data_IF_704860876374
#
_entry.id   IF_704860876374
#
_cell.length_a   1.000
_cell.length_b   1.000
_cell.length_c   1.000
_cell.angle_alpha   90.00
_cell.angle_beta   90.00
_cell.angle_gamma   90.00
#
_symmetry.space_group_name_H-M   'P 1'
#
loop_
_entity.id
_entity.type
_entity.pdbx_description
1 polymer ?
#
# COMPACT_ATOMS: atom_id res chain seq x y z
N UNK A 1 17.97 26.32 -21.68
CA UNK A 1 19.06 26.66 -20.16
C UNK A 1 18.43 26.54 -19.08
N UNK A 2 18.58 25.80 -17.91
CA UNK A 2 19.51 24.83 -17.34
C UNK A 2 19.28 23.85 -17.56
N UNK A 3 19.72 22.47 -18.35
CA UNK A 3 19.63 21.31 -18.29
C UNK A 3 20.27 20.91 -16.67
N UNK A 4 19.30 21.12 -15.69
CA UNK A 4 20.08 20.73 -14.26
C UNK A 4 20.40 19.07 -14.47
N UNK A 5 21.78 18.79 -14.53
CA UNK A 5 22.19 17.31 -13.91
C UNK A 5 20.95 16.58 -13.67
N UNK A 6 20.30 15.48 -13.88
CA UNK A 6 19.38 14.54 -13.11
C UNK A 6 20.27 14.12 -12.03
N UNK A 7 21.18 13.84 -12.03
CA UNK A 7 22.12 13.05 -10.56
C UNK A 7 22.63 14.83 -9.65
N UNK A 8 22.26 15.87 -10.13
CA UNK A 8 22.11 17.19 -8.98
C UNK A 8 20.73 17.01 -8.28
N UNK A 9 19.67 16.80 -8.78
CA UNK A 9 18.86 16.60 -8.67
C UNK A 9 18.58 15.45 -7.79
N UNK A 10 18.78 14.27 -8.30
CA UNK A 10 18.79 12.61 -7.43
C UNK A 10 19.62 13.32 -5.69
N UNK A 11 20.36 14.02 -5.55
CA UNK A 11 20.88 14.57 -4.12
C UNK A 11 19.81 15.92 -3.56
N UNK A 12 19.41 16.42 -3.58
CA UNK A 12 18.20 16.93 -3.58
C UNK A 12 16.98 16.07 -2.81
N UNK A 13 16.21 15.10 -3.63
CA UNK A 13 15.49 14.13 -2.90
C UNK A 13 16.07 12.61 -2.80
N UNK A 14 16.63 12.99 -1.64
CA UNK A 14 17.32 11.76 -1.30
C UNK A 14 16.68 10.71 -1.41
N UNK A 15 17.08 9.25 -1.44
CA UNK A 15 16.61 8.39 -2.02
C UNK A 15 15.07 7.69 -0.56
N UNK A 16 15.86 8.43 0.44
CA UNK A 16 14.73 8.16 1.61
C UNK A 16 13.77 9.00 1.74
N UNK A 17 13.58 9.88 0.69
CA UNK A 17 12.32 10.92 0.70
C UNK A 17 11.15 10.21 -0.62
N UNK A 18 11.73 9.41 -1.11
CA UNK A 18 10.68 8.96 -2.55
C UNK A 18 9.27 8.35 -1.92
N UNK A 19 9.56 7.53 -0.93
CA UNK A 19 8.76 7.03 -0.08
C UNK A 19 7.41 7.37 0.30
N UNK A 20 7.91 8.99 1.32
CA UNK A 20 7.23 10.32 2.10
C UNK A 20 6.61 10.80 1.07
N UNK A 21 7.34 10.87 -0.34
CA UNK A 21 6.74 11.66 -1.52
C UNK A 21 5.97 10.90 -1.63
N UNK A 22 5.62 9.31 -1.97
CA UNK A 22 4.49 8.53 -2.51
C UNK A 22 3.77 8.64 -1.53
N UNK A 23 3.60 8.43 -0.25
CA UNK A 23 2.60 8.56 0.88
C UNK A 23 1.92 9.76 0.99
N UNK A 24 2.61 10.88 0.85
CA UNK A 24 1.86 12.47 0.84
C UNK A 24 1.34 12.56 -0.31
N UNK A 25 1.14 11.95 -1.83
CA UNK A 25 0.67 12.39 -2.38
C UNK A 25 -0.71 11.79 -2.90
N UNK A 26 -0.23 10.14 -2.05
CA UNK A 26 -1.48 8.90 -2.26
C UNK A 26 -2.46 9.27 -0.86
N UNK A 27 -2.18 10.10 0.29
CA UNK A 27 -3.24 10.39 1.02
C UNK A 27 -3.69 11.63 0.61
N UNK A 28 -3.46 12.47 -0.34
CA UNK A 28 -4.25 13.69 -1.03
C UNK A 28 -5.00 13.37 -1.81
N UNK A 29 -5.08 12.06 -2.90
CA UNK A 29 -5.56 11.71 -3.99
C UNK A 29 -4.67 12.72 -5.49
N UNK A 30 -4.06 13.47 -4.72
CA UNK A 30 -3.63 13.81 -6.27
C UNK A 30 -2.46 13.42 -6.80
N UNK A 31 -2.30 12.08 -6.43
CA UNK A 31 -1.41 11.16 -7.26
C UNK A 31 -1.75 11.24 -9.08
N UNK A 32 -2.83 11.02 -8.83
CA UNK A 32 -3.78 10.55 -10.38
C UNK A 32 -3.43 12.25 -11.42
N UNK A 33 -3.74 12.96 -10.25
CA UNK A 33 -3.49 14.49 -11.24
C UNK A 33 -1.88 14.47 -11.93
N UNK A 34 -1.17 13.96 -10.84
CA UNK A 34 0.33 14.49 -11.18
C UNK A 34 1.20 13.35 -12.19
N UNK A 35 0.21 12.06 -11.90
CA UNK A 35 0.73 10.69 -13.13
C UNK A 35 -0.21 10.40 -14.34
N UNK A 36 -1.12 11.79 -14.55
CA UNK A 36 -2.07 12.31 -15.59
C UNK A 36 -1.78 12.51 -16.92
N UNK A 37 -0.75 13.33 -16.13
CA UNK A 37 0.08 14.00 -17.30
C UNK A 37 0.04 15.88 -17.35
N UNK A 38 -1.11 15.98 -16.90
CA UNK A 38 -1.71 17.41 -16.74
C UNK A 38 -1.29 17.61 -14.90
N UNK A 39 -0.71 18.04 -14.71
CA UNK A 39 -0.37 18.75 -12.98
C UNK A 39 -0.68 20.00 -13.37
N UNK A 40 -2.67 20.12 -13.44
CA UNK A 40 -2.47 21.66 -13.19
C UNK A 40 -1.31 22.52 -12.02
N UNK A 41 -1.71 24.01 -12.92
CA UNK A 41 -1.39 24.97 -12.09
C UNK A 41 -1.17 24.74 -10.79
N UNK A 42 -1.98 24.46 -10.11
CA UNK A 42 -2.74 24.54 -8.37
C UNK A 42 -1.60 23.52 -7.69
N UNK A 43 -1.78 21.88 -8.72
CA UNK A 43 -1.00 21.07 -7.96
C UNK A 43 0.73 21.17 -7.58
N UNK A 44 1.15 21.84 -8.52
CA UNK A 44 2.25 22.34 -9.30
C UNK A 44 2.71 23.96 -8.13
N UNK A 45 1.89 24.47 -7.96
CA UNK A 45 1.47 25.49 -6.50
C UNK A 45 1.83 25.07 -5.34
N UNK A 46 1.14 24.24 -4.84
CA UNK A 46 0.99 23.43 -3.14
C UNK A 46 2.24 22.73 -3.23
N UNK A 47 3.12 22.22 -4.51
CA UNK A 47 4.26 21.48 -4.28
C UNK A 47 5.08 22.40 -4.46
N UNK A 48 4.92 23.55 -4.98
CA UNK A 48 6.39 24.05 -4.58
C UNK A 48 5.84 24.66 -2.84
N UNK A 49 4.99 24.97 -2.93
CA UNK A 49 4.51 25.57 -1.37
C UNK A 49 5.34 24.89 -0.10
N UNK A 50 5.27 23.39 -0.55
CA UNK A 50 5.30 22.13 0.50
C UNK A 50 6.78 21.55 0.71
N UNK A 51 7.93 21.90 -0.72
CA UNK A 51 8.65 21.64 -1.08
C UNK A 51 9.72 22.28 -1.53
N UNK A 52 8.94 23.67 -1.68
CA UNK A 52 10.01 24.53 -2.24
C UNK A 52 9.79 24.77 -4.09
N UNK A 53 10.28 25.95 -4.54
CA UNK A 53 10.40 25.71 -5.93
C UNK A 53 11.06 24.75 -6.53
N UNK A 54 11.85 23.64 -5.85
CA UNK A 54 12.39 22.57 -6.39
C UNK A 54 11.10 21.29 -6.96
N UNK A 55 9.73 21.67 -6.30
CA UNK A 55 8.67 20.41 -6.36
C UNK A 55 8.34 20.60 -7.52
N UNK A 56 8.75 21.50 -8.58
CA UNK A 56 8.29 21.29 -10.36
C UNK A 56 9.50 19.65 -10.67
N UNK A 57 10.84 20.11 -10.01
CA UNK A 57 11.60 18.68 -10.51
C UNK A 57 11.93 17.61 -9.53
N UNK A 58 10.96 17.46 -8.40
CA UNK A 58 10.37 16.47 -7.95
C UNK A 58 9.79 15.35 -8.68
N UNK A 59 8.59 15.83 -9.29
CA UNK A 59 7.99 15.40 -10.28
C UNK A 59 8.67 14.32 -11.38
N UNK A 60 9.67 15.34 -12.21
CA UNK A 60 10.73 14.54 -12.81
C UNK A 60 11.59 13.54 -12.42
N UNK A 61 12.19 13.72 -11.20
CA UNK A 61 12.66 12.45 -10.42
C UNK A 61 11.97 11.51 -9.97
N UNK A 62 10.42 11.69 -10.03
CA UNK A 62 9.83 10.83 -9.75
C UNK A 62 9.52 9.57 -11.14
N UNK A 63 9.32 10.22 -11.83
CA UNK A 63 8.85 9.58 -12.89
C UNK A 63 10.20 9.00 -13.42
N UNK A 64 11.37 9.84 -13.48
CA UNK A 64 12.79 8.97 -13.93
C UNK A 64 13.13 7.79 -12.71
N UNK A 65 12.85 7.60 -11.21
CA UNK A 65 12.67 6.52 -10.52
C UNK A 65 11.73 6.07 -10.65
N UNK A 66 10.22 5.56 -10.80
CA UNK A 66 9.51 4.63 -11.44
C UNK A 66 9.75 4.19 -12.66
N UNK A 67 10.52 4.86 -13.74
CA UNK A 67 11.14 4.56 -14.81
C UNK A 67 12.06 3.11 -14.81
N UNK A 68 13.24 3.78 -13.85
CA UNK A 68 14.14 2.98 -13.71
C UNK A 68 14.14 1.44 -12.73
N UNK A 69 12.60 1.53 -12.01
CA UNK A 69 12.02 0.29 -11.06
C UNK A 69 11.23 -0.75 -12.57
N UNK A 70 11.24 -0.34 -13.64
CA UNK A 70 10.45 -1.35 -14.82
C UNK A 70 8.67 -1.14 -14.48
N UNK A 71 8.27 0.14 -13.31
CA UNK A 71 7.28 0.47 -13.70
C UNK A 71 6.77 1.24 -14.67
N UNK A 72 5.84 0.44 -15.48
CA UNK A 72 5.81 1.54 -16.73
C UNK A 72 4.66 2.63 -16.52
N UNK A 73 5.16 3.72 -16.75
CA UNK A 73 4.06 5.14 -16.58
C UNK A 73 2.82 5.01 -17.86
N UNK A 74 1.74 4.33 -17.60
CA UNK A 74 1.46 3.94 -18.77
C UNK A 74 -0.33 4.64 -17.83
N UNK A 75 -0.58 5.70 -18.15
CA UNK A 75 -2.14 6.23 -17.64
C UNK A 75 -3.01 5.17 -18.02
N UNK A 76 -2.91 4.19 -18.86
CA UNK A 76 -3.70 2.58 -18.65
C UNK A 76 -3.72 2.11 -17.81
N UNK A 77 -3.20 2.23 -16.22
CA UNK A 77 -3.64 1.63 -14.96
C UNK A 77 -4.82 2.61 -14.30
N UNK A 78 -5.28 3.41 -14.82
CA UNK A 78 -5.80 4.18 -14.31
C UNK A 78 -7.14 4.93 -14.84
N UNK A 79 -7.07 4.32 -16.62
CA UNK A 79 -8.47 4.84 -17.37
C UNK A 79 -9.28 3.78 -17.12
N UNK A 80 -9.81 3.97 -15.59
CA UNK A 80 -11.31 3.65 -15.49
C UNK A 80 -12.22 4.96 -15.58
N UNK A 81 -13.10 4.89 -17.02
CA UNK A 81 -14.12 5.24 -17.68
C UNK A 81 -14.61 6.31 -16.50
N UNK A 82 -14.68 7.70 -17.07
CA UNK A 82 -15.24 9.16 -16.79
C UNK A 82 -16.82 8.76 -16.47
N UNK A 83 -17.24 7.21 -16.38
CA UNK A 83 -19.03 7.18 -15.99
C UNK A 83 -19.19 6.62 -14.99
N UNK A 84 -19.90 6.98 -13.78
CA UNK A 84 -20.16 6.60 -12.95
C UNK A 84 -19.41 6.84 -11.74
N UNK A 85 -19.90 7.66 -10.68
CA UNK A 85 -18.68 7.39 -9.23
C UNK A 85 -18.52 6.45 -8.57
N UNK A 86 -16.84 6.66 -8.64
CA UNK A 86 -16.14 5.29 -8.40
C UNK A 86 -16.13 5.13 -7.34
N UNK A 87 -17.30 4.10 -6.84
CA UNK A 87 -17.20 3.04 -5.49
C UNK A 87 -16.01 2.66 -5.19
N UNK A 88 -15.18 3.39 -4.13
CA UNK A 88 -14.21 2.51 -3.66
C UNK A 88 -14.18 0.90 -3.52
N UNK A 89 -13.17 0.53 -3.78
CA UNK A 89 -12.64 -0.83 -4.01
C UNK A 89 -13.78 -1.39 -2.40
N UNK A 90 -14.41 -2.09 -2.85
CA UNK A 90 -15.32 -3.37 -1.45
C UNK A 90 -14.04 -3.46 -0.58
N UNK A 91 -14.01 -3.03 1.19
CA UNK A 91 -13.64 -3.04 1.81
C UNK A 91 -12.84 -4.81 2.19
N UNK A 92 -13.98 -5.97 1.63
CA UNK A 92 -13.89 -6.95 1.61
C UNK A 92 -12.55 -7.30 0.63
N UNK A 93 -12.20 -7.14 -0.79
CA UNK A 93 -11.76 -7.27 -1.54
C UNK A 93 -10.00 -6.27 -1.22
N UNK A 94 -9.74 -5.73 -0.75
CA UNK A 94 -9.02 -5.00 -0.04
C UNK A 94 -7.83 -5.66 1.21
N UNK A 95 -9.28 -6.14 2.03
CA UNK A 95 -8.62 -7.44 2.95
C UNK A 95 -8.74 -8.61 2.43
N UNK A 96 -8.91 -8.84 1.52
CA UNK A 96 -8.58 -10.19 0.58
C UNK A 96 -7.20 -9.89 0.04
N UNK A 97 -6.62 -8.79 -0.64
CA UNK A 97 -5.54 -8.27 -1.44
C UNK A 97 -4.47 -8.78 -0.52
N UNK A 98 -4.66 -7.74 0.88
CA UNK A 98 -3.34 -7.35 2.02
C UNK A 98 -3.23 -9.23 2.82
N UNK A 99 -4.64 -10.30 2.52
CA UNK A 99 -4.07 -11.44 3.13
C UNK A 99 -3.52 -12.38 1.46
N UNK A 100 -3.42 -11.77 0.77
CA UNK A 100 -2.60 -12.38 -0.45
C UNK A 100 -0.98 -12.08 -0.16
N UNK A 101 -0.84 -10.99 -0.06
CA UNK A 101 0.52 -10.17 0.38
C UNK A 101 0.77 -11.22 1.35
N UNK A 102 0.08 -11.12 2.77
CA UNK A 102 0.76 -11.99 3.90
C UNK A 102 1.44 -12.98 3.64
N UNK A 103 0.20 -13.90 2.36
CA UNK A 103 0.76 -15.53 2.21
C UNK A 103 2.12 -15.12 1.57
N UNK A 104 2.25 -14.04 0.57
CA UNK A 104 3.62 -14.64 -0.07
C UNK A 104 4.82 -13.91 0.75
N UNK A 105 4.30 -13.42 1.89
CA UNK A 105 5.77 -13.65 3.47
C UNK A 105 5.47 -14.64 3.58
N UNK A 106 4.48 -15.24 4.39
CA UNK A 106 4.36 -16.72 4.81
C UNK A 106 5.41 -17.74 4.24
N UNK A 107 5.45 -17.94 2.51
CA UNK A 107 5.67 -18.46 1.81
C UNK A 107 7.21 -18.73 1.68
N UNK A 108 7.76 -17.69 1.86
CA UNK A 108 9.43 -17.08 1.93
C UNK A 108 9.77 -18.36 2.78
N UNK A 109 11.44 -19.07 2.20
CA UNK A 109 11.64 -19.85 2.77
C UNK A 109 12.80 -19.19 3.88
N UNK A 110 13.17 -19.92 4.91
CA UNK A 110 13.69 -19.49 5.67
C UNK A 110 13.18 -18.51 7.21
N UNK A 111 11.44 -18.73 6.58
CA UNK A 111 10.61 -17.86 8.09
C UNK A 111 10.95 -19.57 9.29
N UNK A 112 10.76 -18.22 10.33
CA UNK A 112 10.94 -18.83 12.00
C UNK A 112 10.03 -18.79 12.62
N UNK A 113 9.39 -19.90 12.77
CA UNK A 113 8.20 -19.89 13.37
C UNK A 113 7.91 -20.26 15.02
N UNK A 114 9.50 -19.92 15.46
CA UNK A 114 9.39 -20.66 16.93
C UNK A 114 8.43 -20.01 17.89
N UNK A 115 8.28 -18.65 18.05
CA UNK A 115 7.10 -17.72 18.38
C UNK A 115 5.77 -17.25 17.90
N UNK A 116 5.62 -17.88 16.98
CA UNK A 116 4.49 -17.89 16.15
C UNK A 116 3.07 -19.41 16.54
N UNK A 117 1.94 -19.00 16.49
CA UNK A 117 1.06 -20.00 17.03
C UNK A 117 1.15 -21.08 16.13
N UNK A 118 1.39 -20.63 14.60
CA UNK A 118 1.39 -21.88 13.86
C UNK A 118 2.85 -22.60 13.70
N UNK A 119 2.67 -23.78 13.10
CA UNK A 119 3.97 -24.77 13.65
C UNK A 119 4.63 -24.35 12.88
N UNK A 120 4.26 -24.46 11.07
CA UNK A 120 4.80 -24.40 10.15
C UNK A 120 4.39 -23.45 8.68
N UNK A 121 4.66 -23.07 8.00
CA UNK A 121 4.64 -22.75 6.81
C UNK A 121 2.93 -22.89 6.08
N UNK A 122 3.21 -24.52 6.19
CA UNK A 122 1.67 -25.11 5.90
C UNK A 122 0.81 -24.72 6.61
N UNK A 123 0.68 -24.75 8.21
CA UNK A 123 -0.24 -24.33 9.05
C UNK A 123 -0.61 -22.31 8.63
N UNK A 124 0.23 -22.06 8.44
CA UNK A 124 -0.64 -20.44 8.29
C UNK A 124 -0.95 -20.21 7.05
N UNK A 125 -0.26 -20.82 6.10
CA UNK A 125 -0.70 -20.66 4.30
C UNK A 125 -2.23 -21.42 4.44
N UNK A 126 -2.60 -22.24 4.91
CA UNK A 126 -4.07 -22.89 5.16
C UNK A 126 -4.92 -22.36 5.94
N UNK A 127 -4.06 -21.69 7.51
CA UNK A 127 -5.12 -20.50 7.85
C UNK A 127 -5.44 -19.32 6.52
N UNK A 128 -4.53 -18.46 6.29
CA UNK A 128 -4.72 -17.37 5.75
C UNK A 128 -5.46 -17.92 4.31
N UNK A 129 -5.44 -18.69 3.58
CA UNK A 129 -5.98 -19.22 2.13
C UNK A 129 -7.37 -19.38 2.80
N UNK A 130 -8.14 -20.10 3.74
CA UNK A 130 -9.13 -20.41 4.37
C UNK A 130 -9.59 -18.91 4.27
N UNK A 131 -9.58 -17.64 4.77
CA UNK A 131 -9.72 -16.39 4.83
C UNK A 131 -10.44 -15.81 3.70
N UNK A 132 -8.89 -16.14 2.50
CA UNK A 132 -9.42 -15.64 1.27
C UNK A 132 -10.49 -16.18 0.83
N UNK A 133 -10.73 -17.55 0.61
CA UNK A 133 -11.73 -17.93 0.25
C UNK A 133 -13.00 -17.61 0.51
N UNK A 134 -13.29 -17.09 2.13
CA UNK A 134 -14.16 -16.86 2.93
C UNK A 134 -14.89 -15.60 2.10
N UNK A 135 -14.08 -14.91 1.74
CA UNK A 135 -14.82 -13.50 1.56
C UNK A 135 -15.01 -13.54 0.15
N UNK A 136 -15.88 -12.65 0.21
CA UNK A 136 -16.52 -11.15 0.11
C UNK A 136 -17.53 -12.18 1.60
N UNK A 137 -18.02 -13.64 1.55
CA UNK A 137 -19.34 -14.08 1.96
C UNK A 137 -19.53 -14.11 3.09
N UNK A 138 -18.65 -14.00 3.93
CA UNK A 138 -18.48 -14.13 5.52
C UNK A 138 -17.21 -13.27 5.98
N UNK A 139 -17.50 -11.74 5.11
CA UNK A 139 -16.24 -10.42 5.87
C UNK A 139 -16.55 -10.49 6.98
N UNK A 140 -17.57 -10.49 7.95
CA UNK A 140 -17.36 -9.82 9.21
C UNK A 140 -16.79 -11.28 10.11
N UNK A 141 -17.14 -12.27 10.29
CA UNK A 141 -16.25 -13.00 10.61
C UNK A 141 -14.51 -13.63 10.45
N UNK A 142 -14.51 -13.29 9.21
CA UNK A 142 -13.10 -13.09 8.50
C UNK A 142 -12.62 -12.13 9.41
N UNK A 143 -13.17 -11.05 9.12
CA UNK A 143 -12.67 -9.60 9.59
C UNK A 143 -12.21 -9.96 11.34
N UNK A 144 -13.01 -10.30 12.14
CA UNK A 144 -12.85 -10.95 13.52
C UNK A 144 -11.34 -11.42 13.54
N UNK A 145 -11.24 -12.67 12.71
CA UNK A 145 -10.31 -13.47 12.94
C UNK A 145 -9.08 -12.81 12.28
N UNK A 146 -9.05 -11.94 11.24
CA UNK A 146 -7.77 -10.74 10.90
C UNK A 146 -7.31 -10.16 11.90
N UNK A 147 -8.51 -9.75 12.71
CA UNK A 147 -7.98 -8.59 13.75
C UNK A 147 -7.01 -9.39 15.01
N UNK A 148 -7.45 -10.93 14.89
CA UNK A 148 -6.77 -11.50 15.84
C UNK A 148 -4.75 -11.69 14.97
N UNK A 149 -5.40 -12.05 13.78
CA UNK A 149 -3.62 -12.71 13.38
C UNK A 149 -2.63 -11.13 13.43
N UNK A 150 -3.61 -10.33 13.33
CA UNK A 150 -2.29 -8.70 12.91
C UNK A 150 -2.29 -7.96 14.71
N UNK A 151 -2.89 -8.58 15.51
CA UNK A 151 -3.31 -8.23 16.81
C UNK A 151 -1.62 -7.79 17.10
N UNK A 152 -1.31 -6.76 18.15
CA UNK A 152 0.09 -6.87 18.84
C UNK A 152 0.70 -8.42 19.29
N UNK A 153 1.45 -8.77 19.04
CA UNK A 153 2.09 -9.87 19.67
C UNK A 153 1.17 -10.99 18.90
N UNK A 154 0.71 -11.01 17.69
CA UNK A 154 -0.21 -11.57 17.00
C UNK A 154 1.02 -12.69 16.08
N UNK A 155 0.63 -13.76 15.65
CA UNK A 155 0.58 -14.44 15.22
C UNK A 155 1.57 -14.40 13.92
N UNK A 156 1.02 -13.48 13.07
CA UNK A 156 2.06 -12.74 11.77
C UNK A 156 2.79 -11.46 12.55
N UNK A 157 2.47 -10.91 13.34
CA UNK A 157 3.82 -10.59 13.98
C UNK A 157 4.95 -10.72 14.42
N UNK A 158 4.43 -11.94 15.36
CA UNK A 158 5.76 -12.71 15.94
C UNK A 158 6.06 -13.30 14.89
N UNK A 159 5.97 -14.08 13.93
CA UNK A 159 6.56 -14.72 12.83
C UNK A 159 7.46 -13.31 12.35
N UNK A 160 7.29 -12.54 11.90
CA UNK A 160 7.65 -11.18 11.09
C UNK A 160 8.68 -10.88 11.86
N UNK A 161 8.78 -10.94 13.29
CA UNK A 161 9.86 -10.35 14.29
C UNK A 161 10.73 -11.24 13.59
N UNK A 162 10.67 -12.82 14.34
CA UNK A 162 11.60 -13.90 14.06
C UNK A 162 12.56 -13.90 12.54
N UNK A 163 11.50 -13.72 11.65
CA UNK A 163 11.49 -14.41 10.15
C UNK A 163 12.61 -12.56 9.81
N UNK A 164 12.68 -11.68 10.27
CA UNK A 164 13.38 -10.38 9.26
C UNK A 164 12.29 -9.48 9.12
N UNK A 165 11.17 -9.87 8.89
CA UNK A 165 10.51 -8.69 7.87
C UNK A 165 9.17 -7.87 8.42
N UNK A 166 9.85 -7.12 9.98
CA UNK A 166 9.15 -6.72 10.36
C UNK A 166 8.48 -5.62 9.73
N UNK A 167 9.38 -4.93 8.65
CA UNK A 167 8.86 -3.51 7.98
C UNK A 167 7.86 -3.64 7.12
N UNK A 168 8.32 -5.12 6.55
CA UNK A 168 6.57 -5.28 5.28
C UNK A 168 5.40 -5.73 6.10
N UNK A 169 5.59 -6.43 7.85
CA UNK A 169 4.53 -6.57 8.46
C UNK A 169 3.68 -5.06 8.77
N UNK A 170 4.76 -4.11 9.00
CA UNK A 170 4.02 -2.48 9.37
C UNK A 170 3.01 -2.55 8.19
N UNK A 171 3.62 -2.36 6.88
CA UNK A 171 2.75 -2.07 5.98
C UNK A 171 1.29 -2.61 5.92
N UNK A 172 1.66 -3.90 5.80
CA UNK A 172 0.52 -4.83 5.64
C UNK A 172 -0.58 -4.63 7.34
N UNK A 173 0.01 -4.50 8.41
CA UNK A 173 -1.21 -4.06 9.12
C UNK A 173 -1.54 -2.81 9.30
N UNK A 174 -1.01 -1.36 8.61
CA UNK A 174 -1.51 -0.19 8.74
C UNK A 174 -2.70 -0.44 7.19
N UNK A 175 -2.60 -1.74 6.32
CA UNK A 175 -3.17 -1.82 5.22
C UNK A 175 -4.65 -2.81 5.89
N UNK A 176 -4.67 -3.23 6.87
CA UNK A 176 -5.40 -4.30 7.67
C UNK A 176 -6.19 -3.38 8.15
N UNK A 177 -5.80 -2.55 9.27
CA UNK A 177 -6.63 -1.57 9.83
C UNK A 177 -7.60 -0.52 8.80
N UNK A 178 -7.48 -0.16 8.22
CA UNK A 178 -7.92 0.57 7.01
C UNK A 178 -9.20 -0.35 6.59
N UNK A 179 -8.87 -1.23 6.16
CA UNK A 179 -9.75 -2.27 5.62
C UNK A 179 -10.94 -2.87 6.76
N UNK A 180 -10.61 -3.16 7.54
CA UNK A 180 -11.26 -3.37 8.53
C UNK A 180 -11.95 -2.45 9.37
N UNK A 181 -11.52 -0.93 9.45
CA UNK A 181 -12.68 -0.03 9.48
C UNK A 181 -13.90 0.47 8.43
N UNK A 182 -13.43 0.59 7.19
CA UNK A 182 -13.84 0.72 6.42
C UNK A 182 -15.61 -0.35 6.52
N UNK A 183 -15.17 -2.12 7.21
CA UNK A 183 -15.77 -2.90 6.95
C UNK A 183 -16.76 -2.44 8.00
N UNK A 184 -16.58 -2.38 9.12
CA UNK A 184 -17.15 -1.19 10.27
C UNK A 184 -18.09 -0.56 10.42
N UNK A 185 -17.72 0.45 9.22
CA UNK A 185 -18.76 1.46 8.82
C UNK A 185 -19.31 1.43 7.90
N UNK A 186 -19.37 0.37 7.17
CA UNK A 186 -19.97 -0.43 5.76
C UNK A 186 -21.53 -1.12 6.61
N UNK A 187 -20.83 -1.79 7.80
CA UNK A 187 -22.12 -2.12 8.01
C UNK A 187 -23.02 -1.25 9.45
N UNK A 188 -22.35 0.01 9.71
CA UNK A 188 -23.32 1.18 10.50
C UNK A 188 -23.93 1.83 9.49
N UNK A 189 -23.73 1.93 8.51
CA UNK A 189 -24.52 2.86 6.74
C UNK A 189 -25.69 1.86 6.40
N UNK A 190 -26.00 0.58 6.82
CA UNK A 190 -26.70 -0.22 6.22
C UNK A 190 -27.85 -1.20 7.44
N UNK A 191 -28.05 0.02 8.76
CA UNK A 191 -28.75 -0.28 9.68
C UNK A 191 -30.18 0.94 9.62
#
# INVERSE_FOLDING_TARGET
MTSGDASEWMAIVDAANVPALLAALRREGDLVAAIGGDADDELLARLAERFGPAGSGALDVLKTYLAKQGIAFEAQFWAGDESEEGEAPDAGDELRAVLRDALELVDRAGNDFAWSSWEDAASARTELASLIARLPTEAAAVAATVAVIFAPTGPLQELALSSGWTDDYLQLATHVDGALERLRAGKARGQ
#
